data_IF_200371558282
#
_entry.id   IF_200371558282
#
_cell.length_a   1.000
_cell.length_b   1.000
_cell.length_c   1.000
_cell.angle_alpha   90.00
_cell.angle_beta   90.00
_cell.angle_gamma   90.00
#
_symmetry.space_group_name_H-M   'P 1'
#
loop_
_entity.id
_entity.type
_entity.pdbx_description
1 polymer ?
#
# COMPACT_ATOMS: atom_id res chain seq x y z
N UNK A 1 2.98 -2.11 -30.56
CA UNK A 1 3.42 -0.96 -29.85
C UNK A 1 3.15 -1.59 -28.13
N UNK A 2 5.18 -1.57 -27.63
CA UNK A 2 5.52 -2.11 -26.28
C UNK A 2 4.46 -1.39 -25.42
N UNK A 3 3.87 -1.83 -24.23
CA UNK A 3 3.36 -1.28 -23.39
C UNK A 3 4.34 -0.52 -22.57
N UNK A 4 5.48 -0.84 -22.54
CA UNK A 4 6.32 0.40 -21.95
C UNK A 4 6.26 1.34 -22.39
N UNK A 5 6.17 2.20 -23.65
CA UNK A 5 5.77 2.77 -24.49
C UNK A 5 4.16 3.91 -24.48
N UNK A 6 3.28 2.67 -24.25
CA UNK A 6 2.21 3.55 -23.73
C UNK A 6 1.94 3.97 -22.06
N UNK A 7 2.96 3.07 -21.13
CA UNK A 7 2.89 4.14 -19.23
C UNK A 7 4.03 5.16 -19.87
N UNK A 8 5.09 5.13 -20.71
CA UNK A 8 5.65 6.52 -20.97
C UNK A 8 5.06 7.47 -21.68
N UNK A 9 3.48 7.45 -22.19
CA UNK A 9 3.29 8.21 -23.14
C UNK A 9 2.01 9.19 -21.71
N UNK A 10 1.70 7.95 -21.09
CA UNK A 10 0.87 8.58 -19.96
C UNK A 10 1.37 9.23 -19.36
N UNK A 11 2.27 9.11 -18.76
CA UNK A 11 3.22 10.34 -17.49
C UNK A 11 3.40 11.38 -18.39
N UNK A 12 3.58 11.48 -19.58
CA UNK A 12 3.86 12.79 -20.64
C UNK A 12 2.64 13.60 -20.56
N UNK A 13 1.37 12.95 -20.57
CA UNK A 13 0.02 13.71 -20.79
C UNK A 13 -0.44 14.09 -19.90
N UNK A 14 -0.18 15.24 -18.62
CA UNK A 14 -0.99 15.30 -17.48
C UNK A 14 -2.61 16.13 -17.71
N UNK A 15 -3.34 14.80 -17.53
CA UNK A 15 -4.69 15.56 -17.78
C UNK A 15 -5.66 14.89 -17.02
N UNK A 16 -5.85 14.71 -15.40
CA UNK A 16 -7.04 14.35 -14.59
C UNK A 16 -5.97 13.44 -13.67
N UNK A 17 -6.26 13.54 -12.27
CA UNK A 17 -5.88 12.98 -11.16
C UNK A 17 -6.65 11.60 -10.79
N UNK A 18 -8.11 11.84 -11.24
CA UNK A 18 -8.90 11.02 -10.99
C UNK A 18 -8.92 9.59 -12.35
N UNK A 19 -8.04 10.04 -13.62
CA UNK A 19 -8.03 8.95 -15.07
C UNK A 19 -6.27 8.18 -14.09
N UNK A 20 -5.95 8.54 -13.87
CA UNK A 20 -4.53 7.76 -13.46
C UNK A 20 -4.44 6.50 -12.31
N UNK A 21 -5.49 7.12 -11.46
CA UNK A 21 -5.60 6.19 -10.54
C UNK A 21 -6.24 4.33 -11.04
N UNK A 22 -6.93 4.60 -11.72
CA UNK A 22 -7.94 3.48 -12.08
C UNK A 22 -6.97 2.58 -13.17
N UNK A 23 -6.51 3.51 -13.60
CA UNK A 23 -5.64 2.67 -14.93
C UNK A 23 -4.05 1.95 -13.94
N UNK A 24 -3.54 3.14 -12.76
CA UNK A 24 -2.42 2.28 -12.04
C UNK A 24 -3.21 0.83 -11.43
N UNK A 25 -3.98 0.89 -10.69
CA UNK A 25 -3.75 -0.27 -9.57
C UNK A 25 -4.46 -1.52 -10.54
N UNK A 26 -5.03 -1.28 -11.77
CA UNK A 26 -4.60 -2.09 -12.88
C UNK A 26 -3.41 -2.71 -13.51
N UNK A 27 -2.47 -1.68 -13.70
CA UNK A 27 -0.88 -1.80 -14.13
C UNK A 27 -0.51 -2.36 -12.76
N UNK A 28 -0.46 -1.93 -11.70
CA UNK A 28 0.51 -2.90 -10.86
C UNK A 28 -0.26 -4.34 -10.36
N UNK A 29 -1.22 -4.17 -10.82
CA UNK A 29 -1.92 -5.96 -10.61
C UNK A 29 -1.37 -6.57 -11.46
N UNK A 30 -1.18 -6.19 -13.31
CA UNK A 30 -0.59 -6.93 -14.30
C UNK A 30 0.84 -7.44 -14.27
N UNK A 31 1.52 -6.05 -13.42
CA UNK A 31 2.96 -6.30 -13.47
C UNK A 31 3.00 -7.34 -12.42
N UNK A 32 2.33 -7.56 -10.93
CA UNK A 32 2.27 -8.69 -10.47
C UNK A 32 2.03 -9.84 -11.15
N UNK A 33 0.74 -9.94 -11.79
CA UNK A 33 0.89 -11.29 -12.31
C UNK A 33 2.12 -11.61 -13.69
N UNK A 34 2.46 -10.58 -14.57
CA UNK A 34 3.60 -10.22 -15.38
C UNK A 34 5.17 -11.18 -14.58
N UNK A 35 5.21 -10.96 -13.42
CA UNK A 35 6.51 -11.03 -12.50
C UNK A 35 5.72 -12.76 -12.24
N UNK A 36 5.22 -13.00 -11.69
CA UNK A 36 4.49 -14.68 -11.39
C UNK A 36 4.68 -15.78 -12.56
N UNK A 37 4.01 -15.06 -13.76
CA UNK A 37 4.39 -15.92 -15.17
C UNK A 37 5.53 -16.06 -15.48
N UNK A 38 6.49 -15.17 -14.99
CA UNK A 38 8.04 -15.37 -15.23
C UNK A 38 8.66 -15.83 -14.29
N UNK A 39 8.19 -16.20 -12.88
CA UNK A 39 8.35 -16.93 -12.23
C UNK A 39 8.61 -18.27 -12.80
N UNK A 40 6.87 -18.70 -13.05
CA UNK A 40 6.21 -19.85 -13.51
C UNK A 40 7.66 -20.40 -14.63
N UNK A 41 7.64 -19.65 -15.85
CA UNK A 41 8.58 -19.68 -16.73
C UNK A 41 9.94 -20.05 -16.50
N UNK A 42 10.67 -19.67 -15.37
CA UNK A 42 11.91 -19.40 -14.82
C UNK A 42 12.00 -20.85 -14.27
N UNK A 43 10.94 -20.93 -13.47
CA UNK A 43 10.93 -22.85 -12.77
C UNK A 43 10.98 -24.00 -13.53
N UNK A 44 10.47 -23.54 -14.47
CA UNK A 44 10.39 -24.18 -16.19
C UNK A 44 11.64 -24.68 -16.74
N UNK A 45 12.22 -23.75 -16.60
CA UNK A 45 13.77 -23.07 -17.67
C UNK A 45 14.65 -24.03 -16.60
N UNK A 46 14.37 -23.74 -15.32
CA UNK A 46 15.05 -24.90 -14.30
C UNK A 46 15.74 -26.18 -14.36
N UNK A 47 14.20 -26.40 -14.59
CA UNK A 47 13.52 -27.79 -14.88
C UNK A 47 14.20 -28.49 -16.19
N UNK A 48 14.38 -27.66 -17.13
CA UNK A 48 14.63 -28.09 -18.70
C UNK A 48 16.25 -28.44 -18.41
N UNK A 49 17.10 -27.32 -17.65
CA UNK A 49 18.39 -27.05 -18.01
C UNK A 49 19.03 -28.55 -16.43
N UNK A 50 18.35 -28.55 -15.81
CA UNK A 50 18.47 -29.86 -15.09
C UNK A 50 18.52 -31.16 -15.90
N UNK A 51 17.21 -31.51 -16.82
CA UNK A 51 17.29 -32.52 -17.56
C UNK A 51 18.40 -32.33 -18.89
N UNK A 52 19.03 -31.52 -19.36
CA UNK A 52 20.04 -31.11 -20.26
C UNK A 52 21.34 -31.22 -19.34
N UNK A 53 21.55 -31.38 -17.96
CA UNK A 53 22.56 -31.83 -17.40
C UNK A 53 22.54 -33.17 -16.80
N UNK A 54 21.82 -33.72 -16.98
CA UNK A 54 21.30 -35.14 -16.73
C UNK A 54 21.88 -35.98 -18.06
N UNK A 55 21.39 -35.08 -19.12
CA UNK A 55 22.23 -35.93 -20.49
C UNK A 55 23.70 -35.33 -20.40
N UNK A 56 23.50 -34.73 -20.49
CA UNK A 56 25.29 -34.43 -20.54
C UNK A 56 26.45 -35.15 -19.56
N UNK A 57 25.75 -35.57 -18.07
CA UNK A 57 26.75 -36.19 -17.36
C UNK A 57 26.92 -37.82 -17.79
N UNK A 58 25.34 -38.37 -18.69
CA UNK A 58 25.21 -39.38 -18.86
C UNK A 58 26.04 -39.55 -20.00
N UNK A 59 26.24 -38.47 -21.11
CA UNK A 59 26.97 -38.13 -22.45
C UNK A 59 28.39 -38.44 -21.47
N UNK A 60 28.99 -37.52 -20.94
CA UNK A 60 30.18 -38.10 -20.26
C UNK A 60 30.71 -39.22 -19.37
N UNK A 61 29.79 -40.28 -18.85
CA UNK A 61 30.25 -41.39 -18.02
C UNK A 61 30.47 -42.33 -19.60
N UNK A 62 28.96 -42.15 -20.35
CA UNK A 62 29.92 -43.11 -21.98
C UNK A 62 31.00 -42.42 -22.62
N UNK A 63 31.31 -41.56 -22.77
CA UNK A 63 32.75 -40.93 -22.99
C UNK A 63 33.55 -41.70 -22.19
N UNK A 64 33.94 -41.58 -20.97
CA UNK A 64 34.71 -42.07 -19.80
C UNK A 64 34.71 -43.75 -20.19
N UNK A 65 33.67 -44.56 -20.05
CA UNK A 65 33.79 -45.85 -20.46
C UNK A 65 34.23 -46.42 -21.51
N UNK A 66 33.95 -45.60 -22.94
CA UNK A 66 34.54 -46.01 -24.27
C UNK A 66 36.23 -45.88 -24.24
N UNK A 67 36.52 -44.32 -23.76
CA UNK A 67 37.82 -44.51 -23.58
C UNK A 67 38.73 -45.68 -22.09
N UNK A 68 38.14 -45.98 -21.49
CA UNK A 68 38.45 -47.08 -20.70
C UNK A 68 38.41 -48.53 -21.63
N UNK A 69 37.21 -48.61 -22.25
CA UNK A 69 37.61 -49.59 -23.09
C UNK A 69 38.45 -49.73 -23.93
N UNK A 70 38.68 -48.83 -24.77
CA UNK A 70 39.95 -48.87 -25.88
C UNK A 70 41.41 -48.97 -25.38
N UNK A 71 41.39 -47.98 -24.16
CA UNK A 71 42.81 -48.56 -23.10
C UNK A 71 43.12 -49.85 -23.03
N UNK A 72 42.28 -50.46 -22.52
CA UNK A 72 41.92 -51.66 -22.38
C UNK A 72 42.35 -53.02 -23.86
N UNK A 73 41.83 -52.88 -24.43
CA UNK A 73 41.64 -53.16 -25.77
C UNK A 73 43.17 -53.01 -26.61
N UNK A 74 43.72 -52.08 -26.83
CA UNK A 74 45.22 -51.35 -26.86
C UNK A 74 46.22 -51.62 -26.08
N UNK A 75 45.99 -51.98 -24.84
CA UNK A 75 46.71 -53.33 -23.97
C UNK A 75 46.53 -55.08 -24.60
N UNK A 76 45.24 -55.26 -25.24
CA UNK A 76 45.18 -56.29 -25.98
C UNK A 76 46.02 -56.75 -26.71
N UNK A 77 45.84 -55.60 -27.71
CA UNK A 77 46.72 -55.93 -28.74
C UNK A 77 48.10 -55.83 -28.90
N UNK A 78 48.88 -55.36 -27.66
CA UNK A 78 50.29 -55.12 -27.19
C UNK A 78 50.14 -56.33 -26.59
N UNK A 79 49.73 -56.74 -25.95
CA UNK A 79 49.90 -58.55 -25.81
C UNK A 79 50.09 -59.65 -26.66
N UNK A 80 48.88 -59.43 -27.96
CA UNK A 80 48.58 -60.15 -29.03
C UNK A 80 49.73 -60.37 -30.02
N UNK A 81 50.41 -58.90 -30.17
CA UNK A 81 51.51 -58.59 -30.82
C UNK A 81 53.06 -59.43 -30.15
N UNK A 82 53.18 -58.97 -28.80
CA UNK A 82 54.22 -59.27 -28.23
C UNK A 82 54.20 -61.47 -28.15
N UNK A 83 52.98 -62.10 -28.17
CA UNK A 83 53.10 -63.42 -28.54
C UNK A 83 53.28 -63.71 -30.41
N UNK A 84 53.02 -62.68 -31.30
CA UNK A 84 53.41 -63.39 -32.67
C UNK A 84 51.78 -63.66 -33.38
N UNK A 85 50.96 -63.32 -32.45
CA UNK A 85 49.52 -63.53 -32.77
C UNK A 85 49.07 -62.35 -33.66
N UNK A 86 49.49 -62.08 -35.13
CA UNK A 86 48.79 -60.84 -35.68
C UNK A 86 47.48 -61.28 -36.13
N UNK A 87 47.18 -62.49 -36.01
CA UNK A 87 45.59 -62.50 -36.61
C UNK A 87 44.62 -62.19 -35.34
N UNK A 88 45.13 -62.45 -34.46
CA UNK A 88 44.30 -61.98 -32.79
C UNK A 88 44.47 -60.13 -32.92
N UNK A 89 45.52 -59.62 -32.92
CA UNK A 89 46.05 -58.34 -33.21
C UNK A 89 45.12 -57.52 -33.74
N UNK A 90 45.04 -57.92 -35.04
CA UNK A 90 44.49 -57.35 -36.20
C UNK A 90 42.86 -57.65 -35.91
N UNK A 91 42.04 -58.33 -35.19
CA UNK A 91 40.76 -58.63 -34.51
C UNK A 91 40.38 -57.73 -33.48
N UNK A 92 41.56 -57.30 -32.49
CA UNK A 92 41.51 -56.39 -31.43
C UNK A 92 41.44 -54.72 -32.05
N UNK A 93 42.37 -54.86 -32.77
CA UNK A 93 42.58 -53.70 -33.66
C UNK A 93 41.04 -52.84 -34.50
N UNK A 94 40.45 -53.88 -35.19
CA UNK A 94 39.00 -53.94 -35.74
C UNK A 94 37.98 -53.39 -34.60
N UNK A 95 37.97 -54.13 -33.39
CA UNK A 95 37.35 -53.60 -33.00
C UNK A 95 37.86 -52.08 -31.87
N UNK A 96 39.01 -51.74 -31.87
CA UNK A 96 39.17 -50.15 -31.39
C UNK A 96 38.97 -49.35 -32.33
N UNK A 97 38.72 -49.53 -33.38
CA UNK A 97 38.08 -49.07 -34.10
C UNK A 97 36.76 -48.54 -34.27
N UNK A 98 35.91 -49.19 -34.19
CA UNK A 98 34.43 -49.74 -33.78
C UNK A 98 34.07 -48.42 -32.66
N UNK A 99 34.59 -49.18 -31.66
CA UNK A 99 34.53 -47.75 -30.43
C UNK A 99 35.27 -46.64 -30.48
N UNK A 100 35.93 -46.17 -31.01
CA UNK A 100 36.44 -44.91 -31.67
C UNK A 100 35.14 -44.07 -32.60
N UNK A 101 34.89 -44.95 -33.15
CA UNK A 101 33.57 -44.27 -34.15
C UNK A 101 32.61 -43.82 -32.82
N UNK A 102 32.36 -44.89 -32.31
CA UNK A 102 31.58 -44.58 -31.00
C UNK A 102 31.61 -43.49 -29.71
N UNK A 103 33.00 -43.44 -29.85
CA UNK A 103 33.53 -42.35 -28.46
C UNK A 103 33.71 -41.19 -29.18
N UNK A 104 33.82 -40.90 -30.82
CA UNK A 104 33.76 -40.09 -31.59
C UNK A 104 32.40 -39.07 -31.38
N UNK A 105 31.65 -39.61 -32.02
CA UNK A 105 29.83 -39.54 -31.93
C UNK A 105 29.27 -39.43 -30.50
N UNK A 106 29.91 -40.13 -29.20
CA UNK A 106 29.32 -39.64 -27.96
C UNK A 106 29.77 -37.74 -27.79
N UNK A 107 31.07 -37.92 -28.03
CA UNK A 107 32.01 -36.80 -27.62
C UNK A 107 31.06 -35.68 -28.53
N UNK A 108 30.52 -35.61 -29.60
CA UNK A 108 30.01 -34.92 -30.39
C UNK A 108 28.68 -34.35 -29.60
N UNK A 109 27.93 -35.66 -29.05
CA UNK A 109 26.71 -35.90 -28.21
C UNK A 109 27.31 -34.65 -27.18
N UNK A 110 28.29 -34.85 -26.04
CA UNK A 110 28.64 -34.19 -24.65
C UNK A 110 28.75 -32.81 -25.28
N UNK A 111 29.60 -32.30 -26.06
CA UNK A 111 29.84 -31.33 -26.37
C UNK A 111 28.71 -30.26 -26.47
N UNK A 112 27.35 -31.02 -27.24
CA UNK A 112 26.68 -30.28 -27.94
C UNK A 112 25.31 -29.97 -26.34
N UNK A 113 25.23 -30.89 -25.85
CA UNK A 113 24.97 -31.12 -24.50
C UNK A 113 25.67 -29.85 -23.34
N UNK A 114 26.88 -30.04 -23.79
CA UNK A 114 27.86 -29.30 -22.78
C UNK A 114 27.42 -27.54 -23.05
N UNK A 115 27.28 -27.34 -24.14
CA UNK A 115 27.11 -25.79 -24.50
C UNK A 115 26.01 -25.53 -24.24
N UNK A 116 24.84 -26.75 -24.60
CA UNK A 116 23.54 -26.32 -24.41
C UNK A 116 23.17 -25.90 -22.73
N UNK A 117 23.73 -26.59 -22.39
CA UNK A 117 23.73 -26.58 -20.51
C UNK A 117 23.71 -25.36 -19.81
N UNK A 118 25.50 -24.40 -20.60
CA UNK A 118 25.61 -23.75 -20.51
C UNK A 118 25.29 -22.50 -20.63
N UNK A 119 24.80 -22.24 -22.20
CA UNK A 119 23.36 -21.59 -22.42
C UNK A 119 22.33 -21.41 -21.63
N UNK A 120 21.84 -22.48 -21.27
CA UNK A 120 20.74 -22.25 -20.81
C UNK A 120 20.33 -21.87 -18.91
N UNK A 121 21.82 -22.06 -18.22
CA UNK A 121 22.50 -21.82 -16.89
C UNK A 121 22.46 -19.81 -17.14
N UNK A 122 23.06 -19.63 -18.09
CA UNK A 122 23.21 -18.28 -18.31
C UNK A 122 22.17 -17.45 -18.51
N UNK A 123 20.83 -18.55 -18.96
CA UNK A 123 19.53 -17.70 -20.17
C UNK A 123 19.18 -17.70 -18.58
N UNK A 124 18.85 -18.63 -17.47
CA UNK A 124 18.39 -18.72 -15.79
C UNK A 124 19.02 -17.83 -15.13
N UNK A 125 20.29 -17.47 -15.13
CA UNK A 125 20.95 -16.48 -13.67
C UNK A 125 20.22 -15.23 -14.57
N UNK A 126 20.34 -14.64 -15.78
CA UNK A 126 19.79 -13.40 -16.26
C UNK A 126 18.63 -13.40 -15.83
N UNK A 127 17.46 -14.44 -16.13
CA UNK A 127 16.11 -13.75 -16.19
C UNK A 127 15.69 -13.95 -14.39
N UNK A 128 16.32 -14.70 -13.61
CA UNK A 128 16.62 -14.43 -12.26
C UNK A 128 16.81 -13.41 -11.69
N UNK A 129 17.69 -12.61 -12.19
CA UNK A 129 18.03 -11.23 -11.68
C UNK A 129 17.36 -10.17 -12.39
N UNK A 130 16.67 -10.49 -13.10
CA UNK A 130 15.38 -9.15 -13.87
C UNK A 130 14.04 -9.74 -13.17
N UNK A 131 13.97 -11.01 -12.38
CA UNK A 131 12.48 -11.11 -11.98
C UNK A 131 12.78 -10.57 -10.24
N UNK A 132 14.11 -10.91 -9.64
CA UNK A 132 14.25 -10.29 -8.56
C UNK A 132 14.55 -8.85 -8.60
N UNK A 133 14.61 -7.90 -9.84
CA UNK A 133 14.41 -6.66 -9.30
C UNK A 133 13.11 -6.04 -9.87
N UNK A 134 12.49 -6.68 -10.72
CA UNK A 134 10.81 -6.57 -11.36
C UNK A 134 10.02 -6.63 -9.34
N UNK A 135 10.51 -7.72 -8.57
CA UNK A 135 10.32 -7.98 -7.67
C UNK A 135 10.27 -6.29 -6.27
N UNK A 136 11.14 -6.21 -6.76
CA UNK A 136 11.88 -5.41 -5.93
C UNK A 136 10.80 -3.24 -6.22
N UNK A 137 11.26 -3.67 -7.88
CA UNK A 137 10.53 -2.46 -8.07
C UNK A 137 8.84 -2.21 -7.77
N UNK A 138 7.87 -3.78 -8.16
CA UNK A 138 6.92 -3.74 -7.53
C UNK A 138 6.58 -3.30 -6.04
N UNK A 139 7.66 -3.92 -5.26
CA UNK A 139 7.34 -3.23 -3.78
C UNK A 139 7.51 -1.93 -3.14
N UNK A 140 8.47 -1.22 -3.99
CA UNK A 140 8.68 0.75 -4.26
C UNK A 140 7.54 1.21 -4.30
N UNK A 141 6.44 0.72 -5.38
CA UNK A 141 5.60 1.26 -5.64
C UNK A 141 4.27 1.02 -5.09
N UNK A 142 4.05 -0.70 -4.32
CA UNK A 142 3.17 -0.86 -3.62
C UNK A 142 3.48 0.10 -1.97
N UNK A 143 4.59 0.33 -2.20
CA UNK A 143 5.08 1.37 -0.46
C UNK A 143 5.17 2.55 -1.01
N UNK A 144 5.27 3.21 -1.71
CA UNK A 144 4.40 4.31 -2.27
C UNK A 144 2.86 4.73 -2.74
N UNK A 145 2.17 3.81 -3.29
CA UNK A 145 0.89 3.95 -3.18
C UNK A 145 0.62 3.74 -1.51
N UNK A 146 0.85 2.67 -0.63
CA UNK A 146 0.54 2.52 0.39
C UNK A 146 0.76 4.11 1.57
N UNK A 147 1.87 4.96 1.26
CA UNK A 147 2.24 6.03 2.16
C UNK A 147 1.28 7.00 1.53
N UNK A 148 0.86 6.97 0.23
CA UNK A 148 0.04 7.67 -0.39
C UNK A 148 -1.41 7.97 0.07
N UNK A 149 -2.06 6.81 0.37
CA UNK A 149 -3.29 6.21 1.00
C UNK A 149 -3.42 6.68 2.58
N UNK A 150 -1.76 6.19 2.82
CA UNK A 150 -2.33 7.01 4.58
C UNK A 150 -2.09 8.29 4.27
N UNK A 151 -1.00 9.49 3.69
CA UNK A 151 -1.58 10.58 3.89
C UNK A 151 -2.91 11.35 3.10
N UNK A 152 -3.45 10.68 2.43
CA UNK A 152 -4.75 11.00 2.02
C UNK A 152 -5.71 11.01 3.42
N UNK A 153 -5.55 9.54 4.05
CA UNK A 153 -6.72 9.34 4.94
C UNK A 153 -6.21 10.46 6.28
N UNK A 154 -4.91 10.75 6.63
CA UNK A 154 -4.93 11.85 7.53
C UNK A 154 -5.31 13.02 6.86
N UNK A 155 -4.99 13.23 6.01
CA UNK A 155 -5.58 14.92 5.46
C UNK A 155 -6.88 14.82 5.71
N UNK A 156 -7.63 13.92 4.81
CA UNK A 156 -9.35 13.79 5.01
C UNK A 156 -10.14 13.46 6.52
N UNK A 157 -9.14 12.97 7.64
CA UNK A 157 -9.38 13.43 8.93
C UNK A 157 -9.22 14.45 9.15
N UNK A 158 -7.98 15.35 9.08
CA UNK A 158 -8.25 16.73 9.56
C UNK A 158 -8.65 17.40 9.20
N UNK A 159 -9.41 17.60 7.77
CA UNK A 159 -10.46 18.68 7.40
C UNK A 159 -11.89 17.88 7.94
N UNK A 160 -11.87 17.26 8.12
CA UNK A 160 -13.19 16.78 8.70
C UNK A 160 -13.38 17.17 10.63
N UNK A 161 -12.23 17.01 10.93
CA UNK A 161 -11.27 17.46 12.67
C UNK A 161 -11.96 18.78 12.48
N UNK A 162 -11.34 19.45 11.64
CA UNK A 162 -11.37 21.30 11.43
C UNK A 162 -12.76 21.54 11.61
N UNK A 163 -13.52 20.99 10.89
CA UNK A 163 -15.35 21.37 10.34
C UNK A 163 -15.91 21.29 12.15
N UNK A 164 -15.71 20.24 12.57
CA UNK A 164 -16.27 19.74 13.71
C UNK A 164 -15.94 20.83 14.64
N UNK A 165 -14.69 21.05 14.85
CA UNK A 165 -14.00 21.40 15.61
C UNK A 165 -14.88 23.30 15.91
N UNK A 166 -15.01 23.82 14.78
CA UNK A 166 -15.62 24.90 14.43
C UNK A 166 -17.31 24.82 14.79
N UNK A 167 -18.00 24.27 14.35
CA UNK A 167 -19.19 23.84 14.99
C UNK A 167 -19.19 24.03 16.46
N UNK A 168 -18.20 23.01 17.14
CA UNK A 168 -18.62 22.80 18.26
C UNK A 168 -17.92 24.23 18.95
N UNK A 169 -17.31 24.98 18.70
CA UNK A 169 -16.97 26.28 19.30
C UNK A 169 -18.34 27.42 18.79
N UNK A 170 -18.75 27.17 17.46
CA UNK A 170 -20.13 27.91 17.32
C UNK A 170 -21.33 27.35 18.47
N UNK A 171 -21.03 26.48 18.30
CA UNK A 171 -22.46 25.66 19.79
C UNK A 171 -22.13 26.37 20.81
N UNK A 172 -20.74 26.51 21.50
CA UNK A 172 -20.69 27.02 22.25
C UNK A 172 -20.98 28.31 23.18
N UNK A 173 -20.72 28.79 21.47
CA UNK A 173 -20.90 30.75 21.88
C UNK A 173 -22.31 30.85 21.77
N UNK A 174 -23.42 29.85 21.10
CA UNK A 174 -24.79 30.09 20.99
C UNK A 174 -25.44 29.06 22.47
N UNK A 175 -24.70 28.62 22.87
CA UNK A 175 -25.01 28.26 24.03
C UNK A 175 -25.13 29.18 25.17
N UNK A 176 -23.86 30.35 25.44
CA UNK A 176 -23.12 31.28 25.77
C UNK A 176 -24.10 32.57 25.34
N UNK A 177 -25.03 32.81 24.76
CA UNK A 177 -25.23 33.79 24.24
C UNK A 177 -26.93 33.89 24.25
N UNK A 178 -27.46 32.30 24.79
CA UNK A 178 -28.69 32.06 25.25
C UNK A 178 -28.94 31.99 26.26
N UNK A 179 -27.72 31.37 27.75
CA UNK A 179 -27.64 32.03 29.42
C UNK A 179 -27.77 33.29 28.83
N UNK A 180 -26.86 34.21 28.87
CA UNK A 180 -26.72 35.32 29.00
C UNK A 180 -28.02 36.35 28.67
N UNK A 181 -28.72 35.68 27.32
CA UNK A 181 -30.50 36.09 27.32
C UNK A 181 -31.20 35.71 27.90
N UNK A 182 -31.01 34.65 29.01
CA UNK A 182 -32.04 34.51 30.07
C UNK A 182 -31.80 34.77 31.44
N UNK A 183 -30.23 35.44 31.61
CA UNK A 183 -29.90 36.12 32.80
C UNK A 183 -30.59 37.54 32.57
N UNK A 184 -30.40 38.13 31.05
CA UNK A 184 -30.80 39.85 31.15
C UNK A 184 -32.50 39.66 31.33
N UNK A 185 -32.76 38.58 31.05
CA UNK A 185 -34.81 38.44 31.16
C UNK A 185 -35.27 38.23 32.53
N UNK A 186 -34.24 37.45 33.49
CA UNK A 186 -34.30 37.83 34.51
C UNK A 186 -34.57 38.72 35.16
N UNK A 187 -33.32 39.62 35.12
CA UNK A 187 -33.10 41.21 35.63
C UNK A 187 -34.18 41.89 35.46
N UNK A 188 -34.37 41.69 34.06
CA UNK A 188 -35.29 42.94 33.27
C UNK A 188 -37.07 42.38 34.42
N UNK A 189 -37.22 41.27 35.00
CA UNK A 189 -38.30 40.96 35.44
C UNK A 189 -38.13 41.15 37.12
N UNK A 190 -37.07 41.33 37.26
CA UNK A 190 -36.85 41.79 38.67
C UNK A 190 -36.96 43.60 38.96
N UNK A 191 -36.35 43.60 37.75
CA UNK A 191 -36.83 45.31 37.37
C UNK A 191 -38.60 45.89 37.53
N UNK A 192 -38.80 45.15 36.51
CA UNK A 192 -40.57 44.76 36.31
C UNK A 192 -41.29 44.65 37.72
N UNK A 193 -40.89 43.53 38.59
CA UNK A 193 -41.41 43.77 39.62
C UNK A 193 -40.98 44.36 40.95
N UNK A 194 -39.68 45.12 40.65
CA UNK A 194 -39.65 46.34 41.68
C UNK A 194 -40.63 47.43 41.96
N UNK A 195 -41.36 47.73 40.12
CA UNK A 195 -41.63 48.77 39.38
C UNK A 195 -43.22 48.56 39.86
N UNK A 196 -43.80 47.28 39.97
CA UNK A 196 -45.32 46.73 39.86
C UNK A 196 -45.58 46.61 41.48
N UNK A 197 -44.12 46.71 42.58
CA UNK A 197 -44.63 46.94 44.16
C UNK A 197 -45.29 48.11 44.43
N UNK A 198 -46.39 47.80 45.12
CA UNK A 198 -47.40 48.59 45.72
C UNK A 198 -46.63 49.54 46.37
N UNK A 199 -45.34 50.24 46.46
CA UNK A 199 -44.95 51.00 47.30
C UNK A 199 -44.73 52.84 46.60
N UNK A 200 -44.60 52.28 45.23
CA UNK A 200 -44.31 53.53 44.53
C UNK A 200 -45.69 54.78 44.01
N UNK A 201 -46.78 53.89 44.39
CA UNK A 201 -48.08 55.09 44.77
C UNK A 201 -48.47 55.17 46.24
N UNK A 202 -48.14 54.77 47.05
CA UNK A 202 -48.26 55.02 48.47
C UNK A 202 -46.92 56.17 48.95
N UNK A 203 -45.47 55.96 48.45
CA UNK A 203 -44.60 57.09 48.44
C UNK A 203 -45.46 58.66 47.56
N UNK A 204 -45.34 58.24 46.37
CA UNK A 204 -46.15 59.40 45.66
C UNK A 204 -47.64 59.93 46.28
N UNK A 205 -48.47 59.12 47.23
CA UNK A 205 -49.85 60.16 47.62
C UNK A 205 -49.46 60.57 48.57
N UNK A 206 -48.29 60.28 49.39
CA UNK A 206 -48.12 61.00 50.89
C UNK A 206 -46.85 61.87 50.53
N UNK A 207 -46.28 61.62 49.32
CA UNK A 207 -45.63 62.99 48.86
C UNK A 207 -46.70 64.20 48.18
N UNK A 208 -47.25 63.88 47.60
CA UNK A 208 -48.37 64.73 47.16
C UNK A 208 -49.64 65.30 48.41
N UNK A 209 -49.47 64.96 49.65
CA UNK A 209 -50.09 65.07 50.66
C UNK A 209 -51.94 65.26 50.54
N UNK A 210 -51.68 63.73 49.87
CA UNK A 210 -53.08 63.55 49.50
C UNK A 210 -53.58 62.13 50.68
N UNK A 211 -53.99 62.07 51.74
CA UNK A 211 -54.24 61.48 52.86
C UNK A 211 -55.05 62.05 54.02
N UNK A 212 -55.99 61.54 54.45
CA UNK A 212 -56.97 61.27 55.66
C UNK A 212 -56.58 62.62 56.54
N UNK A 213 -57.22 63.73 56.66
CA UNK A 213 -56.68 64.72 57.77
C UNK A 213 -57.61 64.27 58.82
N UNK A 214 -57.48 63.88 60.09
CA UNK A 214 -58.74 63.71 61.39
C UNK A 214 -58.95 65.31 61.33
N UNK A 215 -60.34 65.30 61.81
CA UNK A 215 -60.55 66.36 62.21
C UNK A 215 -60.64 66.64 63.57
N UNK A 216 -59.55 68.16 63.39
CA UNK A 216 -59.33 68.23 64.88
C UNK A 216 -60.78 69.23 65.99
N UNK A 217 -60.98 68.88 66.61
CA UNK A 217 -62.02 69.26 67.98
C UNK A 217 -61.99 71.20 67.31
N UNK A 218 -61.05 72.00 66.91
CA UNK A 218 -60.81 73.76 66.67
C UNK A 218 -62.19 74.00 66.00
N UNK A 219 -62.25 72.65 64.64
CA UNK A 219 -63.27 73.21 63.73
C UNK A 219 -64.88 73.34 64.22
N UNK A 220 -64.87 72.36 65.84
CA UNK A 220 -66.35 72.35 66.22
C UNK A 220 -66.32 73.62 66.88
N UNK A 221 -65.67 74.08 67.20
CA UNK A 221 -65.10 75.43 68.26
C UNK A 221 -66.07 76.58 68.05
N UNK A 222 -65.48 76.78 66.71
CA UNK A 222 -65.43 77.86 65.80
C UNK A 222 -66.95 77.87 65.58
N UNK A 223 -67.75 77.12 64.87
CA UNK A 223 -68.81 76.92 64.45
C UNK A 223 -69.85 77.45 65.62
N UNK A 224 -69.56 77.10 67.15
CA UNK A 224 -70.07 77.68 67.73
C UNK A 224 -70.59 78.94 68.40
N UNK A 225 -69.17 79.41 68.19
CA UNK A 225 -68.98 81.29 68.38
C UNK A 225 -69.36 81.81 67.10
N UNK A 226 -69.68 81.53 65.76
CA UNK A 226 -70.50 81.71 65.07
C UNK A 226 -71.80 82.22 65.17
N UNK A 227 -72.35 81.35 66.15
CA UNK A 227 -74.20 81.34 66.29
C UNK A 227 -74.62 82.12 67.50
N UNK A 228 -73.74 83.13 68.10
CA UNK A 228 -73.98 83.61 69.15
C UNK A 228 -73.89 85.43 68.88
N UNK A 229 -74.12 85.40 67.71
CA UNK A 229 -74.17 86.92 67.59
C UNK A 229 -75.68 87.31 66.68
#
# INVERSE_FOLDING_TARGET
MSIFKKIMTAIRGGASEAGEAIIDANATRIFEQEIRDAENHLTKAKRDLTGVMAEQMSANREVTRLQREITEHEGYVGQALEKGDETLALAVAEKISTLENDLAAQQQALNSFSGNADRLKELVKKSERQVTEHKRQLSMVKTTESVQKATSAITDNFSSSNSKLLSAKDSLERIKAKQQKFDDKMKAAEILESENSDSSLTAQLKAAGIGSQENSANSVLDRIKAKQK
#
